data_IF_595991515717
#
_entry.id   IF_595991515717
#
_cell.length_a   1.000
_cell.length_b   1.000
_cell.length_c   1.000
_cell.angle_alpha   90.00
_cell.angle_beta   90.00
_cell.angle_gamma   90.00
#
_symmetry.space_group_name_H-M   'P 1'
#
loop_
_entity.id
_entity.type
_entity.pdbx_description
1 polymer ?
#
# COMPACT_ATOMS: atom_id res chain seq x y z
N UNK A 1 -40.73 63.61 -25.00
CA UNK A 1 -39.25 63.56 -25.20
C UNK A 1 -38.71 62.57 -24.38
N UNK A 2 -38.31 61.54 -24.66
CA UNK A 2 -37.19 61.18 -25.41
C UNK A 2 -36.14 59.88 -24.65
N UNK A 3 -36.81 58.25 -24.62
CA UNK A 3 -36.34 57.35 -25.50
C UNK A 3 -34.92 57.03 -25.39
N UNK A 4 -34.42 56.39 -24.40
CA UNK A 4 -33.17 55.21 -24.32
C UNK A 4 -33.72 54.01 -23.93
N UNK A 5 -34.72 53.21 -24.63
CA UNK A 5 -34.08 51.94 -24.64
C UNK A 5 -32.61 51.47 -24.66
N UNK A 6 -31.66 50.91 -23.99
CA UNK A 6 -30.73 50.48 -24.24
C UNK A 6 -31.18 48.66 -24.21
N UNK A 7 -31.09 48.52 -25.55
CA UNK A 7 -31.03 47.05 -26.60
C UNK A 7 -29.55 46.60 -25.90
N UNK A 8 -29.48 45.02 -25.98
CA UNK A 8 -28.56 44.38 -26.48
C UNK A 8 -26.85 44.60 -26.07
N UNK A 9 -26.08 43.60 -24.82
CA UNK A 9 -25.40 42.73 -25.34
C UNK A 9 -25.81 41.72 -24.26
N UNK A 10 -26.06 40.58 -25.25
CA UNK A 10 -26.01 39.26 -24.62
C UNK A 10 -24.63 38.84 -25.09
N UNK A 11 -23.68 38.56 -23.99
CA UNK A 11 -22.38 37.86 -24.45
C UNK A 11 -22.50 36.48 -24.67
N UNK A 12 -22.80 36.38 -25.61
CA UNK A 12 -22.86 34.56 -25.94
C UNK A 12 -21.33 34.38 -25.40
N UNK A 13 -21.38 33.50 -24.35
CA UNK A 13 -20.05 32.87 -23.39
C UNK A 13 -19.97 31.80 -24.47
N UNK A 14 -19.02 32.19 -25.47
CA UNK A 14 -18.38 30.72 -25.99
C UNK A 14 -17.81 30.06 -25.36
N UNK A 15 -18.23 28.58 -24.72
CA UNK A 15 -17.47 27.82 -23.69
C UNK A 15 -16.06 26.85 -25.08
N UNK A 16 -15.03 27.06 -24.33
CA UNK A 16 -13.87 26.75 -25.01
C UNK A 16 -14.03 25.28 -24.63
N UNK A 17 -14.45 23.95 -25.50
CA UNK A 17 -14.15 22.96 -24.65
C UNK A 17 -13.14 22.64 -25.03
N UNK A 18 -12.48 22.96 -24.17
CA UNK A 18 -11.02 22.43 -23.47
C UNK A 18 -11.04 20.70 -23.22
N UNK A 19 -11.03 20.41 -23.93
CA UNK A 19 -10.60 18.64 -23.99
C UNK A 19 -9.25 18.66 -23.52
N UNK A 20 -9.43 18.72 -22.06
CA UNK A 20 -8.61 18.29 -21.20
C UNK A 20 -7.69 16.61 -21.77
N UNK A 21 -6.92 16.83 -22.48
CA UNK A 21 -5.85 16.04 -23.14
C UNK A 21 -4.95 15.27 -21.86
N UNK A 22 -5.56 14.59 -21.39
CA UNK A 22 -4.99 13.94 -19.76
C UNK A 22 -3.66 13.74 -20.45
N UNK A 23 -2.42 14.50 -19.35
CA UNK A 23 -1.32 14.15 -19.51
C UNK A 23 -0.65 13.26 -19.37
N UNK A 24 -0.24 12.33 -20.46
CA UNK A 24 0.77 11.06 -20.48
C UNK A 24 1.55 10.66 -19.66
N UNK A 25 1.18 10.53 -18.53
CA UNK A 25 2.33 10.93 -17.13
C UNK A 25 3.33 9.51 -17.86
N UNK A 26 4.38 9.12 -18.34
CA UNK A 26 5.04 7.76 -18.69
C UNK A 26 5.50 7.93 -17.21
N UNK A 27 5.26 6.03 -16.93
CA UNK A 27 5.57 5.62 -15.97
C UNK A 27 7.52 4.79 -15.93
N UNK A 28 8.19 5.14 -15.38
CA UNK A 28 9.69 4.40 -15.39
C UNK A 28 9.81 3.28 -14.19
N UNK A 29 9.94 2.18 -14.90
CA UNK A 29 10.46 1.11 -14.59
C UNK A 29 11.71 0.59 -14.00
N UNK A 30 11.86 0.15 -12.76
CA UNK A 30 13.07 -0.40 -12.53
C UNK A 30 13.32 -1.74 -13.38
N UNK A 31 14.81 -1.77 -12.96
CA UNK A 31 15.35 -3.48 -13.94
C UNK A 31 14.78 -4.16 -13.40
N UNK A 32 14.60 -4.65 -11.90
CA UNK A 32 13.68 -5.77 -11.89
C UNK A 32 12.67 -6.12 -12.32
N UNK A 33 11.92 -4.89 -12.38
CA UNK A 33 9.96 -4.83 -13.08
C UNK A 33 10.10 -5.01 -14.08
N UNK A 34 11.20 -4.21 -14.99
CA UNK A 34 11.23 -4.83 -16.24
C UNK A 34 11.47 -5.93 -16.59
N UNK A 35 12.60 -6.56 -15.98
CA UNK A 35 12.54 -8.44 -16.28
C UNK A 35 11.87 -9.32 -15.60
N UNK A 36 10.52 -8.94 -14.62
CA UNK A 36 9.32 -9.34 -14.39
C UNK A 36 8.36 -9.57 -15.28
N UNK A 37 8.38 -8.28 -15.90
CA UNK A 37 7.41 -8.04 -17.12
C UNK A 37 7.76 -9.02 -18.26
N UNK A 38 9.05 -9.18 -18.54
CA UNK A 38 9.43 -9.83 -20.12
C UNK A 38 9.29 -11.30 -19.55
N UNK A 39 9.52 -11.71 -18.63
CA UNK A 39 8.85 -13.24 -18.14
C UNK A 39 7.61 -13.16 -18.08
N UNK A 40 6.30 -12.47 -17.92
CA UNK A 40 5.53 -12.32 -17.99
C UNK A 40 4.94 -12.71 -19.60
N UNK A 41 5.87 -11.70 -20.07
CA UNK A 41 5.32 -11.63 -21.43
C UNK A 41 5.91 -12.98 -22.26
N UNK A 42 7.10 -13.89 -21.72
CA UNK A 42 7.31 -14.96 -22.29
C UNK A 42 6.08 -15.99 -22.17
N UNK A 43 5.84 -15.91 -20.72
CA UNK A 43 4.39 -16.94 -19.93
C UNK A 43 3.30 -16.88 -21.51
N UNK A 44 2.99 -15.69 -21.49
CA UNK A 44 1.85 -14.99 -22.13
C UNK A 44 2.50 -15.92 -23.93
N UNK A 45 3.26 -16.25 -24.72
CA UNK A 45 3.49 -15.96 -25.81
C UNK A 45 3.76 -17.38 -26.01
N UNK A 46 3.97 -18.45 -24.58
CA UNK A 46 4.48 -19.30 -24.53
C UNK A 46 2.55 -20.42 -24.40
N UNK A 47 1.96 -20.01 -23.50
CA UNK A 47 0.81 -20.51 -23.49
C UNK A 47 -0.82 -20.10 -24.76
N UNK A 48 -0.26 -18.81 -25.28
CA UNK A 48 -1.16 -18.09 -26.80
C UNK A 48 -0.42 -19.37 -28.17
N UNK A 49 0.66 -19.75 -27.81
CA UNK A 49 1.41 -20.60 -28.70
C UNK A 49 1.49 -19.42 -30.46
N UNK A 50 1.69 -17.88 -29.70
CA UNK A 50 2.29 -16.86 -30.63
C UNK A 50 1.20 -16.40 -30.89
N UNK A 51 -0.17 -16.56 -30.99
CA UNK A 51 -1.21 -15.68 -31.77
C UNK A 51 -1.37 -14.36 -30.88
N UNK A 52 -0.95 -14.51 -29.63
CA UNK A 52 -1.07 -13.18 -29.06
C UNK A 52 -0.02 -12.39 -28.53
N UNK A 53 0.20 -11.32 -29.33
CA UNK A 53 1.32 -10.29 -29.53
C UNK A 53 1.09 -9.04 -28.70
N UNK A 54 1.41 -9.30 -27.29
CA UNK A 54 1.31 -7.90 -26.93
C UNK A 54 2.49 -7.14 -26.08
N UNK A 55 2.51 -6.17 -26.48
CA UNK A 55 3.47 -5.09 -25.64
C UNK A 55 4.25 -5.10 -24.09
N UNK A 56 4.78 -4.67 -23.81
CA UNK A 56 4.84 -4.43 -22.39
C UNK A 56 4.03 -3.55 -21.69
N UNK A 57 3.43 -2.13 -22.43
CA UNK A 57 2.44 -1.53 -22.48
C UNK A 57 0.84 -1.71 -22.44
N UNK A 58 0.30 -2.75 -23.16
CA UNK A 58 -0.54 -3.67 -23.20
C UNK A 58 -0.81 -4.09 -22.02
N UNK A 59 0.22 -5.47 -21.14
CA UNK A 59 0.43 -5.83 -20.66
C UNK A 59 -0.20 -4.91 -19.10
N UNK A 60 0.59 -4.55 -18.72
CA UNK A 60 0.82 -2.98 -17.81
C UNK A 60 -0.65 -2.16 -17.68
N UNK A 61 -1.22 -1.86 -18.54
CA UNK A 61 -2.48 -1.41 -18.72
C UNK A 61 -3.23 -2.50 -18.64
N UNK A 62 -3.20 -3.79 -19.16
CA UNK A 62 -4.04 -4.51 -18.52
C UNK A 62 -3.83 -5.29 -16.80
N UNK A 63 -3.14 -5.05 -16.39
CA UNK A 63 -2.98 -5.21 -15.01
C UNK A 63 -3.31 -4.29 -13.97
N UNK A 64 -3.42 -3.05 -14.34
CA UNK A 64 -3.66 -2.22 -14.46
C UNK A 64 -5.55 -1.83 -14.13
N UNK A 65 -5.64 -2.15 -15.42
CA UNK A 65 -7.45 -2.12 -15.58
C UNK A 65 -8.11 -3.55 -14.82
N UNK A 66 -7.25 -4.42 -14.55
CA UNK A 66 -8.42 -5.43 -13.66
C UNK A 66 -7.47 -5.56 -11.89
N UNK A 67 -6.98 -4.13 -11.38
CA UNK A 67 -6.49 -3.75 -10.33
C UNK A 67 -8.14 -3.15 -9.85
N UNK A 68 -8.25 -3.30 -8.43
CA UNK A 68 -9.47 -2.46 -8.08
C UNK A 68 -9.17 -0.84 -8.49
N UNK A 69 -10.44 0.29 -8.29
CA UNK A 69 -10.15 1.51 -8.63
C UNK A 69 -9.39 2.24 -7.36
N UNK A 70 -9.57 1.24 -6.19
CA UNK A 70 -9.36 2.40 -4.99
C UNK A 70 -8.20 1.17 -4.48
N UNK A 71 -6.97 1.52 -3.88
CA UNK A 71 -5.82 0.83 -3.22
C UNK A 71 -6.52 0.73 -1.66
N UNK A 72 -6.10 -0.49 -1.48
CA UNK A 72 -6.63 -1.33 -0.04
C UNK A 72 -5.74 -0.53 0.81
N UNK A 73 -6.25 -0.35 2.03
CA UNK A 73 -5.25 0.13 3.76
C UNK A 73 -4.10 -0.26 3.56
N UNK A 74 -4.59 -1.73 3.33
CA UNK A 74 -3.03 -2.79 3.19
C UNK A 74 -1.90 -2.52 2.13
N UNK A 75 -2.24 -2.11 1.39
CA UNK A 75 -1.19 -1.86 0.35
C UNK A 75 -0.98 -0.13 0.09
N UNK A 76 -1.61 0.61 0.27
CA UNK A 76 -1.48 1.82 1.18
C UNK A 76 -0.19 1.80 2.38
N UNK A 77 -0.31 0.55 2.87
CA UNK A 77 0.10 0.45 4.35
C UNK A 77 2.27 0.08 3.92
N UNK A 78 2.14 -0.92 3.09
CA UNK A 78 2.90 -1.19 2.22
C UNK A 78 3.63 -0.13 1.67
N UNK A 79 3.06 0.58 0.48
CA UNK A 79 3.46 1.57 0.11
C UNK A 79 4.31 2.88 1.01
N UNK A 80 3.95 2.77 2.10
CA UNK A 80 3.88 3.71 3.10
C UNK A 80 5.33 3.38 3.70
N UNK A 81 5.20 1.77 4.11
CA UNK A 81 6.69 1.58 4.41
C UNK A 81 7.81 0.92 3.76
N UNK A 82 7.66 1.25 1.99
CA UNK A 82 8.87 1.15 1.15
C UNK A 82 9.23 2.26 0.54
N UNK A 83 8.11 3.64 0.84
CA UNK A 83 8.81 4.84 0.56
C UNK A 83 8.83 5.93 1.26
N UNK A 84 8.49 5.43 2.69
CA UNK A 84 8.86 6.06 3.80
C UNK A 84 10.29 6.76 4.19
N UNK A 85 10.13 8.37 4.27
CA UNK A 85 11.24 9.46 4.45
C UNK A 85 10.94 10.26 5.35
N UNK A 86 11.93 10.06 6.48
CA UNK A 86 12.02 11.15 7.59
C UNK A 86 11.60 12.24 7.46
N UNK A 87 13.10 12.71 6.07
CA UNK A 87 12.95 14.23 5.57
C UNK A 87 11.65 14.18 5.45
N UNK A 88 11.17 13.69 4.54
CA UNK A 88 9.62 14.19 4.14
C UNK A 88 8.43 14.16 4.83
N UNK A 89 8.82 13.48 6.15
CA UNK A 89 7.43 13.37 6.90
C UNK A 89 7.75 14.75 7.84
N UNK A 90 9.26 15.15 8.18
CA UNK A 90 9.36 16.22 8.97
C UNK A 90 9.34 17.98 7.68
N UNK A 91 9.44 17.88 6.81
CA UNK A 91 9.26 18.68 5.74
C UNK A 91 8.01 19.08 5.50
N UNK A 92 6.78 17.85 6.16
CA UNK A 92 5.41 17.71 5.66
C UNK A 92 4.82 18.40 7.13
N UNK A 93 5.34 18.32 8.35
CA UNK A 93 4.67 18.52 9.58
C UNK A 93 5.05 19.95 10.11
N UNK A 94 6.39 20.10 9.69
CA UNK A 94 6.86 21.63 10.23
C UNK A 94 5.27 22.88 9.60
N UNK A 95 5.49 22.68 8.44
CA UNK A 95 4.47 23.52 7.85
C UNK A 95 2.67 23.48 8.48
N UNK A 96 2.52 22.00 8.28
CA UNK A 96 1.06 22.28 9.21
C UNK A 96 1.40 22.37 10.69
N UNK A 97 1.95 22.54 11.55
CA UNK A 97 2.37 22.80 13.14
C UNK A 97 2.20 24.18 13.16
N UNK A 98 2.91 25.00 11.81
CA UNK A 98 2.64 25.87 11.65
C UNK A 98 1.78 26.56 11.36
N UNK A 99 0.97 26.13 10.53
CA UNK A 99 -0.61 26.77 10.30
C UNK A 99 -1.66 26.35 11.68
N UNK A 100 -1.41 25.37 12.36
CA UNK A 100 -1.99 24.81 13.44
C UNK A 100 -1.73 26.02 14.51
N UNK A 101 -1.03 26.72 14.34
CA UNK A 101 -0.55 27.40 15.61
C UNK A 101 -1.32 28.90 15.23
N UNK A 102 -1.35 29.58 13.48
CA UNK A 102 -1.82 30.57 13.40
C UNK A 102 -3.36 30.48 13.55
N UNK A 103 -4.08 29.59 13.49
CA UNK A 103 -5.45 28.92 12.99
C UNK A 103 -5.52 28.29 14.42
N UNK A 104 -4.98 28.38 15.72
CA UNK A 104 -4.91 28.30 17.29
C UNK A 104 -5.79 26.69 17.15
N UNK A 105 -5.85 25.80 16.50
CA UNK A 105 -6.46 24.70 16.29
C UNK A 105 -5.27 24.16 17.37
N UNK A 106 -5.52 24.09 18.52
CA UNK A 106 -4.66 23.30 19.62
C UNK A 106 -4.71 21.52 20.09
N UNK A 107 -5.75 21.03 19.28
CA UNK A 107 -5.93 19.76 19.19
C UNK A 107 -5.05 19.34 17.85
N UNK A 108 -5.11 19.80 16.76
CA UNK A 108 -3.99 19.79 15.94
C UNK A 108 -2.32 19.65 15.99
N UNK A 109 -2.57 21.09 16.45
CA UNK A 109 -1.04 21.54 17.55
C UNK A 109 -0.32 20.24 18.31
N UNK A 110 -1.30 19.22 19.48
CA UNK A 110 -0.86 18.31 20.08
C UNK A 110 -0.56 16.90 19.49
N UNK A 111 -1.25 16.92 18.15
CA UNK A 111 -1.68 15.43 17.15
C UNK A 111 0.03 15.78 16.87
N UNK A 112 0.17 16.68 15.94
CA UNK A 112 1.23 16.70 15.18
C UNK A 112 2.33 16.77 16.03
N UNK A 113 3.06 17.38 17.58
CA UNK A 113 3.53 17.42 18.35
C UNK A 113 4.23 15.83 19.13
N UNK A 114 2.88 15.13 19.34
CA UNK A 114 3.08 13.66 19.37
C UNK A 114 3.55 12.90 18.15
N UNK A 115 3.12 13.08 17.22
CA UNK A 115 3.65 12.51 15.72
C UNK A 115 4.99 12.98 16.06
N UNK A 116 5.57 14.04 15.68
CA UNK A 116 7.02 14.45 16.20
C UNK A 116 8.04 13.90 17.16
N UNK A 117 7.41 13.69 18.19
CA UNK A 117 7.85 12.40 19.13
C UNK A 117 8.05 11.71 18.82
N UNK A 118 7.16 11.15 18.76
CA UNK A 118 6.84 9.54 18.17
C UNK A 118 8.48 9.48 16.79
N UNK A 119 8.77 10.10 16.06
CA UNK A 119 9.43 10.14 15.01
C UNK A 119 11.27 10.20 16.11
N UNK A 120 11.09 11.69 16.41
CA UNK A 120 12.42 11.86 17.07
C UNK A 120 13.02 10.39 18.15
N UNK A 121 11.93 9.75 18.78
CA UNK A 121 12.64 8.32 19.56
C UNK A 121 12.57 7.48 18.26
N UNK A 122 12.28 7.14 17.57
CA UNK A 122 12.08 6.20 16.51
C UNK A 122 13.66 6.57 16.06
N UNK A 123 14.30 7.76 15.68
CA UNK A 123 16.06 8.15 15.19
C UNK A 123 16.84 7.57 16.46
N UNK A 124 16.24 8.05 17.76
CA UNK A 124 16.92 7.69 18.90
C UNK A 124 17.54 6.12 18.89
N UNK A 125 16.63 5.65 18.61
CA UNK A 125 16.40 4.21 18.73
C UNK A 125 17.42 3.57 18.07
N UNK A 126 17.14 3.92 16.62
CA UNK A 126 18.10 3.67 15.28
C UNK A 126 19.68 3.66 14.89
N UNK A 127 19.85 5.22 15.47
CA UNK A 127 20.85 5.35 15.80
C UNK A 127 21.76 4.48 16.99
N UNK A 128 20.98 4.40 18.22
CA UNK A 128 21.57 3.40 19.48
C UNK A 128 22.02 1.94 18.72
N UNK A 129 21.19 1.70 17.58
CA UNK A 129 20.90 0.07 17.07
C UNK A 129 21.91 -0.05 16.54
N UNK A 130 22.88 1.19 15.61
CA UNK A 130 23.75 1.33 14.52
C UNK A 130 24.87 1.82 15.08
N UNK A 131 25.35 2.68 16.35
CA UNK A 131 26.19 2.79 16.65
C UNK A 131 27.03 1.54 18.06
N UNK A 132 26.38 0.36 18.03
CA UNK A 132 26.73 -1.25 18.47
C UNK A 132 27.27 -0.72 19.95
N UNK A 133 26.70 -0.42 20.75
CA UNK A 133 26.56 0.04 22.08
C UNK A 133 26.61 -1.00 22.79
N UNK A 134 26.64 -2.22 22.45
CA UNK A 134 27.24 -3.44 23.64
C UNK A 134 28.65 -3.23 24.43
N UNK A 135 28.61 -2.45 25.60
CA UNK A 135 29.71 -2.55 26.52
C UNK A 135 29.14 -4.11 27.32
N UNK A 136 29.84 -5.02 27.05
CA UNK A 136 29.17 -6.56 27.62
C UNK A 136 29.37 -6.30 29.73
N UNK A 137 28.69 -6.53 30.33
CA UNK A 137 28.17 -7.68 30.88
C UNK A 137 29.76 -7.84 32.86
N UNK A 138 28.91 -8.60 33.64
CA UNK A 138 28.77 -10.48 33.50
C UNK A 138 27.47 -10.19 34.75
N UNK A 139 27.42 -11.47 34.76
CA UNK A 139 26.94 -12.36 35.41
C UNK A 139 25.38 -12.85 35.62
N UNK A 140 24.28 -13.88 35.69
CA UNK A 140 23.65 -15.00 36.72
C UNK A 140 23.39 -15.73 35.60
N UNK A 141 24.21 -16.93 35.45
CA UNK A 141 23.70 -18.42 35.96
C UNK A 141 22.15 -18.81 35.14
N UNK A 142 21.84 -19.79 34.54
CA UNK A 142 22.35 -20.98 34.11
C UNK A 142 21.23 -22.32 33.80
N UNK A 143 21.69 -23.07 32.79
CA UNK A 143 20.55 -23.93 32.61
C UNK A 143 20.44 -24.03 31.25
N UNK A 144 20.72 -25.10 30.05
CA UNK A 144 20.06 -26.00 29.41
C UNK A 144 18.99 -26.34 28.42
N UNK A 145 18.64 -26.94 27.76
CA UNK A 145 19.80 -27.44 27.03
C UNK A 145 19.26 -27.57 25.51
N UNK A 146 20.52 -28.19 25.06
CA UNK A 146 20.75 -28.69 23.51
C UNK A 146 19.61 -29.91 22.94
N UNK A 147 18.87 -29.89 21.89
CA UNK A 147 19.01 -30.73 20.82
C UNK A 147 17.63 -31.13 20.84
N UNK A 148 16.78 -31.20 19.55
CA UNK A 148 16.67 -32.46 18.77
C UNK A 148 15.56 -32.06 18.12
N UNK A 149 15.83 -32.37 16.51
CA UNK A 149 14.80 -32.66 15.31
C UNK A 149 14.16 -33.95 15.28
N UNK A 150 12.65 -33.88 15.28
CA UNK A 150 11.92 -35.37 15.42
C UNK A 150 10.54 -35.28 14.15
N UNK A 151 10.88 -35.62 13.12
CA UNK A 151 10.22 -36.35 12.62
C UNK A 151 9.78 -37.94 12.55
N UNK A 152 8.22 -38.16 12.77
CA UNK A 152 7.48 -39.28 12.81
C UNK A 152 6.00 -38.98 12.94
N UNK A 153 5.35 -38.99 11.21
CA UNK A 153 5.17 -40.35 10.60
C UNK A 153 4.31 -41.06 11.42
N UNK A 154 2.52 -41.47 11.15
CA UNK A 154 1.74 -42.27 10.84
C UNK A 154 1.24 -43.04 12.34
N UNK A 155 -0.08 -43.16 12.38
CA UNK A 155 -0.80 -44.42 12.61
C UNK A 155 -2.11 -43.67 13.11
N UNK A 156 -3.58 -43.52 12.52
CA UNK A 156 -4.63 -44.65 11.89
C UNK A 156 -4.51 -45.85 13.23
N UNK A 157 -5.99 -45.03 13.53
CA UNK A 157 -6.75 -46.50 13.28
C UNK A 157 -8.39 -45.61 14.24
N UNK A 158 -9.54 -45.43 13.07
CA UNK A 158 -10.17 -46.65 13.20
C UNK A 158 -11.02 -46.99 14.10
N UNK A 159 -12.08 -46.67 14.52
CA UNK A 159 -13.44 -47.02 15.04
C UNK A 159 -14.76 -46.98 14.60
N UNK A 160 -15.18 -47.32 14.35
CA UNK A 160 -16.73 -47.40 13.47
C UNK A 160 -17.77 -48.02 14.53
N UNK A 161 -19.05 -47.38 14.18
CA UNK A 161 -20.28 -47.97 14.38
C UNK A 161 -20.70 -48.42 15.96
N UNK A 162 -21.77 -48.44 16.50
CA UNK A 162 -23.03 -48.68 15.61
C UNK A 162 -24.27 -47.94 16.83
N UNK A 163 -25.72 -47.72 16.00
CA UNK A 163 -26.94 -48.04 16.35
C UNK A 163 -27.38 -46.45 17.31
N UNK A 164 -28.92 -46.17 17.07
CA UNK A 164 -30.13 -46.77 16.51
C UNK A 164 -31.33 -45.63 15.74
N UNK A 165 -31.45 -45.75 14.84
CA UNK A 165 -32.87 -46.53 14.43
C UNK A 165 -34.08 -46.41 15.06
N UNK A 166 -34.94 -45.53 14.22
CA UNK A 166 -36.85 -45.34 14.19
C UNK A 166 -36.65 -43.95 13.81
N UNK A 167 -37.66 -43.69 12.80
CA UNK A 167 -38.59 -44.66 11.92
C UNK A 167 -38.98 -43.96 10.56
N UNK A 168 -39.23 -44.50 9.70
CA UNK A 168 -39.82 -44.02 8.55
C UNK A 168 -41.33 -44.13 9.02
N UNK A 169 -42.63 -44.05 8.60
CA UNK A 169 -43.19 -43.93 6.76
C UNK A 169 -44.56 -43.32 7.25
N UNK A 170 -45.10 -42.59 5.83
CA UNK A 170 -46.25 -42.42 5.22
C UNK A 170 -47.73 -42.11 5.59
N UNK A 171 -48.16 -41.03 5.18
CA UNK A 171 -49.55 -40.90 4.64
C UNK A 171 -49.25 -39.85 4.00
#
# INVERSE_FOLDING_TARGET
MESLINDLEVQESKAPNQKIKSQINRVTLNKDESEKINVWLQQIKESSKGFLDLTKSDLVNYLIKVHLDELTAKEIKKIRLAHYSLIRHLNWITPQLKKALEDNDHELVLSLQRELRSLEMGVIKNAESATGATESSPNVTEKSGLNTTRKQRVKKDTNQSVADKSEATES
#
